data_IF_945543596678
#
_entry.id   IF_945543596678
#
_cell.length_a   1.000
_cell.length_b   1.000
_cell.length_c   1.000
_cell.angle_alpha   90.00
_cell.angle_beta   90.00
_cell.angle_gamma   90.00
#
_symmetry.space_group_name_H-M   'P 1'
#
loop_
_entity.id
_entity.type
_entity.pdbx_description
1 polymer ?
#
# COMPACT_ATOMS: atom_id res chain seq x y z
N UNK A 1 2.40 -11.24 -9.07
CA UNK A 1 1.47 -11.83 -10.52
C UNK A 1 1.16 -10.62 -11.18
N UNK A 2 0.95 -10.53 -12.29
CA UNK A 2 0.25 -9.73 -13.35
C UNK A 2 -0.44 -10.35 -14.48
N UNK A 3 -1.76 -9.82 -14.60
CA UNK A 3 -2.19 -10.22 -15.73
C UNK A 3 -3.25 -9.25 -16.46
N UNK A 4 -3.02 -9.37 -17.70
CA UNK A 4 -4.19 -8.47 -18.42
C UNK A 4 -5.44 -8.73 -18.50
N UNK A 5 -6.42 -7.97 -17.97
CA UNK A 5 -7.89 -8.29 -17.89
C UNK A 5 -8.88 -7.25 -19.09
N UNK A 6 -8.70 -7.97 -19.72
CA UNK A 6 -9.70 -6.89 -20.92
C UNK A 6 -8.11 -5.77 -21.67
N UNK A 7 -8.63 -4.15 -21.54
CA UNK A 7 -7.68 -3.65 -21.76
C UNK A 7 -6.80 -3.06 -19.99
N UNK A 8 -7.35 -3.45 -19.53
CA UNK A 8 -6.78 -2.94 -17.85
C UNK A 8 -5.43 -3.95 -17.38
N UNK A 9 -5.13 -3.95 -16.88
CA UNK A 9 -3.91 -4.75 -16.00
C UNK A 9 -4.12 -4.68 -14.27
N UNK A 10 -4.16 -6.31 -14.04
CA UNK A 10 -4.07 -6.13 -12.48
C UNK A 10 -2.82 -6.73 -12.29
N UNK A 11 -2.10 -6.46 -11.27
CA UNK A 11 -1.48 -6.93 -10.25
C UNK A 11 -1.24 -7.01 -9.14
N UNK A 12 -0.83 -8.16 -8.52
CA UNK A 12 -0.81 -8.96 -7.25
C UNK A 12 0.34 -9.01 -6.84
N UNK A 13 0.48 -8.42 -5.22
CA UNK A 13 1.95 -8.83 -4.69
C UNK A 13 1.44 -9.75 -3.33
N UNK A 14 2.47 -10.08 -2.74
CA UNK A 14 2.61 -10.64 -1.06
C UNK A 14 4.24 -10.86 -0.87
N UNK A 15 4.21 -10.41 0.47
CA UNK A 15 5.43 -10.76 1.07
C UNK A 15 5.40 -10.47 3.06
N UNK A 16 6.48 -10.95 3.51
CA UNK A 16 6.69 -11.22 4.60
C UNK A 16 7.82 -10.13 5.47
N UNK A 17 7.61 -9.32 6.14
CA UNK A 17 8.38 -8.41 6.67
C UNK A 17 8.94 -8.82 7.95
N UNK A 18 10.46 -9.55 7.75
CA UNK A 18 11.26 -9.51 8.72
C UNK A 18 12.16 -8.74 9.40
N UNK A 19 11.86 -8.18 10.38
CA UNK A 19 13.08 -7.06 10.68
C UNK A 19 14.38 -6.95 11.24
N UNK A 20 15.26 -6.41 11.54
CA UNK A 20 16.49 -6.74 11.54
C UNK A 20 16.70 -7.00 12.90
N UNK A 21 15.96 -6.26 14.33
CA UNK A 21 15.65 -6.68 15.12
C UNK A 21 14.24 -7.37 15.70
N UNK A 22 14.32 -8.58 15.45
CA UNK A 22 12.57 -9.06 15.57
C UNK A 22 12.72 -9.15 17.14
N UNK A 23 13.15 -8.99 18.33
CA UNK A 23 12.70 -8.79 19.36
C UNK A 23 12.24 -7.13 19.31
N UNK A 24 12.53 -6.37 19.01
CA UNK A 24 12.47 -4.71 19.53
C UNK A 24 11.27 -4.75 18.23
N UNK A 25 11.51 -5.03 17.08
CA UNK A 25 10.50 -4.91 15.72
C UNK A 25 9.36 -6.07 15.52
N UNK A 26 8.34 -5.00 15.01
CA UNK A 26 6.99 -5.71 14.32
C UNK A 26 7.13 -6.31 13.95
N UNK A 27 6.36 -7.97 13.19
CA UNK A 27 6.27 -8.70 11.88
C UNK A 27 5.28 -8.52 11.08
N UNK A 28 5.38 -8.76 10.20
CA UNK A 28 4.02 -8.65 9.31
C UNK A 28 3.86 -9.25 7.89
N UNK A 29 2.73 -9.65 7.33
CA UNK A 29 2.25 -10.60 6.23
C UNK A 29 1.95 -9.26 5.27
N UNK A 30 2.19 -8.48 4.60
CA UNK A 30 1.61 -8.00 3.65
C UNK A 30 1.14 -8.38 2.51
N UNK A 31 0.30 -7.68 1.80
CA UNK A 31 -0.49 -8.28 0.38
C UNK A 31 -0.91 -6.51 -0.22
N UNK A 32 -0.72 -6.32 -1.65
CA UNK A 32 -1.35 -5.42 -2.60
C UNK A 32 -1.87 -6.03 -3.92
N UNK A 33 -2.72 -5.60 -3.91
CA UNK A 33 -3.46 -5.64 -5.38
C UNK A 33 -3.46 -4.51 -6.09
N UNK A 34 -3.13 -4.09 -7.26
CA UNK A 34 -3.42 -2.98 -8.27
C UNK A 34 -4.42 -3.58 -9.50
N UNK A 35 -4.80 -2.49 -10.41
CA UNK A 35 -5.87 -2.47 -10.65
C UNK A 35 -5.26 -1.15 -11.77
N UNK A 36 -5.23 -1.46 -12.94
CA UNK A 36 -5.21 -0.04 -14.10
C UNK A 36 -6.13 -0.15 -14.89
N UNK A 37 -6.85 0.44 -15.52
CA UNK A 37 -8.01 0.56 -16.70
C UNK A 37 -7.65 2.40 -17.60
N UNK A 38 -7.06 2.26 -18.83
CA UNK A 38 -7.23 2.64 -19.68
C UNK A 38 -8.45 3.36 -20.09
N UNK A 39 -8.82 4.12 -19.96
CA UNK A 39 -9.80 4.99 -20.24
C UNK A 39 -9.88 5.90 -21.57
N UNK A 40 -9.02 6.45 -21.96
CA UNK A 40 -7.83 7.55 -22.83
C UNK A 40 -7.07 6.97 -23.42
N UNK A 41 -6.31 7.43 -24.68
CA UNK A 41 -5.27 7.16 -24.97
C UNK A 41 -4.19 8.11 -24.25
N UNK A 42 -4.64 8.57 -23.07
CA UNK A 42 -3.48 9.29 -22.03
C UNK A 42 -4.42 9.42 -20.49
N UNK A 43 -5.15 8.63 -19.89
CA UNK A 43 -5.75 8.89 -19.03
C UNK A 43 -6.08 6.79 -18.88
N UNK A 44 -5.48 6.76 -17.90
CA UNK A 44 -5.73 5.52 -16.94
C UNK A 44 -6.29 5.45 -15.27
N UNK A 45 -7.47 5.62 -15.30
CA UNK A 45 -8.37 5.20 -13.74
C UNK A 45 -7.14 4.16 -13.41
N UNK A 46 -6.81 4.08 -11.49
CA UNK A 46 -6.32 3.04 -10.57
C UNK A 46 -7.26 2.97 -9.50
N UNK A 47 -7.41 1.76 -8.92
CA UNK A 47 -8.06 1.04 -7.92
C UNK A 47 -6.80 0.35 -7.13
N UNK A 48 -6.94 0.20 -6.03
CA UNK A 48 -5.97 -0.68 -5.46
C UNK A 48 -6.55 -0.66 -3.70
N UNK A 49 -6.49 -2.17 -3.58
CA UNK A 49 -6.65 -2.70 -2.36
C UNK A 49 -5.46 -3.16 -1.11
N UNK A 50 -4.99 -2.76 -0.28
CA UNK A 50 -3.13 -2.95 0.71
C UNK A 50 -3.91 -3.51 1.87
N UNK A 51 -3.09 -4.57 1.99
CA UNK A 51 -3.23 -4.72 3.61
C UNK A 51 -1.98 -5.28 4.36
N UNK A 52 -2.26 -5.42 6.04
CA UNK A 52 -1.17 -5.39 6.16
C UNK A 52 -1.74 -6.32 7.64
N UNK A 53 -0.72 -7.56 7.77
CA UNK A 53 -1.45 -8.53 8.97
C UNK A 53 0.13 -8.64 9.86
N UNK A 54 0.05 -8.06 10.78
CA UNK A 54 0.65 -8.35 11.91
C UNK A 54 0.49 -9.50 12.47
N UNK A 55 1.84 -10.03 12.68
CA UNK A 55 2.33 -11.91 12.87
C UNK A 55 2.67 -11.68 14.20
N UNK A 56 3.86 -10.84 14.62
CA UNK A 56 4.33 -10.46 16.05
C UNK A 56 4.91 -9.25 15.94
N UNK A 57 4.25 -8.44 17.73
CA UNK A 57 4.42 -7.77 18.09
C UNK A 57 6.19 -7.47 18.67
N UNK A 58 6.48 -6.31 18.46
CA UNK A 58 7.63 -5.85 19.29
C UNK A 58 7.93 -5.68 20.18
N UNK A 59 8.71 -5.01 20.67
CA UNK A 59 8.78 -4.65 22.04
C UNK A 59 9.68 -2.74 22.60
N UNK A 60 9.51 -2.82 21.52
CA UNK A 60 10.60 -1.30 21.42
C UNK A 60 9.47 0.15 22.37
N UNK A 61 8.21 -0.37 21.73
CA UNK A 61 7.25 0.63 22.27
C UNK A 61 6.34 0.72 22.81
N UNK A 62 5.44 0.96 23.88
CA UNK A 62 4.08 0.57 24.81
C UNK A 62 2.88 0.77 24.11
N UNK A 63 2.89 0.94 22.19
CA UNK A 63 1.73 1.29 21.73
C UNK A 63 1.01 0.31 21.31
N UNK A 64 -0.26 0.25 21.15
CA UNK A 64 -1.27 -0.82 20.57
C UNK A 64 -1.74 -0.23 19.23
N UNK A 65 -0.73 0.54 18.52
CA UNK A 65 -0.98 0.94 16.75
C UNK A 65 0.65 0.84 16.29
N UNK A 66 0.93 0.66 15.01
CA UNK A 66 2.14 0.90 14.20
C UNK A 66 1.99 1.34 12.97
N UNK A 67 3.02 1.87 12.09
CA UNK A 67 3.17 2.58 11.03
C UNK A 67 2.71 2.50 9.95
N UNK A 68 2.08 1.18 10.06
CA UNK A 68 1.81 0.72 8.83
C UNK A 68 2.94 0.39 8.01
N UNK A 69 3.04 0.91 6.36
CA UNK A 69 4.28 0.68 5.39
C UNK A 69 5.08 1.51 5.48
N UNK A 70 5.13 3.02 6.46
CA UNK A 70 6.01 3.98 6.27
C UNK A 70 6.91 3.45 7.60
N UNK A 71 6.39 3.24 8.89
CA UNK A 71 7.61 3.14 9.97
C UNK A 71 7.17 1.61 10.65
N UNK A 72 8.60 0.68 10.82
CA UNK A 72 8.12 0.10 11.96
C UNK A 72 8.73 0.19 13.32
N UNK A 73 7.63 0.99 14.39
CA UNK A 73 7.36 1.72 15.59
C UNK A 73 7.79 0.86 16.65
N UNK A 74 7.85 -1.08 16.39
CA UNK A 74 7.78 -2.03 17.20
C UNK A 74 7.01 -2.18 18.63
N UNK A 75 5.26 -1.98 18.22
CA UNK A 75 4.46 -1.90 19.14
C UNK A 75 4.60 -3.10 20.00
N UNK A 76 3.94 -3.28 21.46
CA UNK A 76 4.09 -4.29 21.60
C UNK A 76 2.81 -4.96 22.08
N UNK A 77 1.54 -4.36 21.53
CA UNK A 77 0.13 -5.30 21.34
C UNK A 77 -0.45 -4.45 19.62
N UNK A 78 0.64 -5.28 18.61
CA UNK A 78 -0.37 -5.09 17.47
C UNK A 78 -0.50 -6.80 16.95
N UNK A 79 0.41 -8.15 17.46
CA UNK A 79 0.34 -8.96 17.11
C UNK A 79 -1.58 -9.82 16.67
N UNK A 80 -1.80 -10.54 15.45
CA UNK A 80 -3.22 -10.25 15.56
C UNK A 80 -4.15 -9.68 14.65
N UNK A 81 -3.91 -8.65 14.65
CA UNK A 81 -4.53 -7.02 14.20
C UNK A 81 -4.17 -7.38 12.49
N UNK A 82 -4.96 -6.32 11.75
CA UNK A 82 -4.91 -5.94 10.37
C UNK A 82 -4.69 -4.68 10.16
N UNK A 83 -4.48 -4.22 9.05
CA UNK A 83 -4.90 -2.93 8.53
C UNK A 83 -5.05 -3.01 6.82
N UNK A 84 -6.08 -2.63 6.49
CA UNK A 84 -6.28 -2.97 5.14
C UNK A 84 -6.89 -1.56 4.80
N UNK A 85 -6.12 -1.01 3.23
CA UNK A 85 -7.04 -0.18 2.88
C UNK A 85 -7.30 0.11 1.24
N UNK A 86 -8.00 1.09 0.85
CA UNK A 86 -8.26 1.17 -0.74
C UNK A 86 -7.59 2.31 -1.04
N UNK A 87 -7.96 2.38 -2.42
CA UNK A 87 -6.92 3.84 -2.81
C UNK A 87 -7.62 3.50 -4.24
N UNK A 88 -8.06 4.88 -4.55
CA UNK A 88 -8.27 5.23 -6.14
C UNK A 88 -7.70 6.44 -6.22
N UNK A 89 -7.54 6.44 -7.73
CA UNK A 89 -6.90 7.56 -8.54
C UNK A 89 -6.67 7.50 -10.05
N UNK A 90 -5.63 7.90 -10.72
CA UNK A 90 -5.80 7.95 -12.13
C UNK A 90 -4.21 8.64 -12.51
N UNK A 91 -3.83 8.00 -13.64
CA UNK A 91 -2.38 8.15 -13.97
C UNK A 91 -2.65 8.98 -15.63
N UNK A 92 -1.96 9.61 -15.53
CA UNK A 92 -1.94 10.77 -16.97
C UNK A 92 -0.88 11.19 -17.57
N UNK A 93 -0.80 10.32 -18.89
CA UNK A 93 0.32 10.69 -19.82
C UNK A 93 0.41 11.87 -20.27
N UNK A 94 1.31 13.02 -20.61
CA UNK A 94 1.19 14.50 -20.76
C UNK A 94 2.38 14.43 -21.69
N UNK A 95 3.12 12.94 -21.96
CA UNK A 95 4.17 12.52 -23.54
C UNK A 95 4.54 11.71 -23.87
N UNK A 96 4.97 11.33 -24.63
CA UNK A 96 5.88 9.94 -24.68
C UNK A 96 6.75 9.23 -23.43
N UNK A 97 7.51 10.77 -22.97
CA UNK A 97 8.27 10.09 -22.03
C UNK A 97 8.02 10.60 -20.20
N UNK A 98 6.73 11.56 -20.24
CA UNK A 98 6.06 12.08 -19.14
C UNK A 98 4.94 11.50 -18.82
N UNK A 99 4.38 11.16 -17.60
CA UNK A 99 3.18 10.83 -16.87
C UNK A 99 3.47 11.50 -15.74
N UNK A 100 1.96 11.65 -15.23
CA UNK A 100 1.62 12.06 -13.91
C UNK A 100 0.52 11.15 -13.12
N UNK A 101 0.45 10.72 -11.84
CA UNK A 101 -0.47 9.91 -11.03
C UNK A 101 -1.01 10.67 -9.79
N UNK A 102 -1.88 10.56 -9.65
CA UNK A 102 -2.45 11.12 -7.78
C UNK A 102 -3.29 10.04 -7.53
N UNK A 103 -3.12 9.41 -6.64
CA UNK A 103 -3.85 8.30 -5.79
C UNK A 103 -3.74 8.60 -4.13
N UNK A 104 -5.66 8.43 -3.96
CA UNK A 104 -6.10 8.79 -2.74
C UNK A 104 -6.32 7.77 -2.27
N UNK A 105 -5.78 7.50 -0.85
CA UNK A 105 -5.86 6.02 -0.12
C UNK A 105 -6.67 6.23 1.21
N UNK A 106 -7.05 5.16 1.79
CA UNK A 106 -7.79 5.10 3.13
C UNK A 106 -8.08 3.49 3.91
N UNK A 107 -8.39 4.01 5.02
CA UNK A 107 -8.61 2.96 5.44
C UNK A 107 -10.20 2.33 5.59
N UNK A 108 -9.61 0.75 5.22
CA UNK A 108 -11.38 0.46 5.19
C UNK A 108 -11.65 -0.71 6.43
N UNK A 109 -10.79 -1.06 7.22
CA UNK A 109 -10.54 -2.00 8.35
C UNK A 109 -11.11 -0.90 9.77
N UNK A 110 -11.52 -1.01 10.33
CA UNK A 110 -11.61 -0.27 11.66
C UNK A 110 -10.46 0.31 12.36
N UNK A 111 -9.36 -0.79 12.17
CA UNK A 111 -7.96 -0.08 12.68
C UNK A 111 -7.60 0.59 11.60
N UNK A 112 -6.93 1.50 12.10
CA UNK A 112 -6.57 2.57 10.67
C UNK A 112 -4.72 2.82 11.08
N UNK A 113 -4.26 2.49 12.26
CA UNK A 113 -2.89 2.92 13.03
C UNK A 113 -2.71 4.08 12.12
N UNK A 114 -1.13 4.63 12.18
CA UNK A 114 -1.00 5.66 12.19
C UNK A 114 -1.48 6.44 10.60
N UNK A 115 -2.40 5.83 9.72
CA UNK A 115 -3.30 6.77 8.38
C UNK A 115 -4.15 6.40 8.23
N UNK A 116 -4.54 7.67 8.52
CA UNK A 116 -6.20 8.35 8.50
C UNK A 116 -6.54 8.27 6.75
N UNK A 117 -5.35 8.95 5.94
CA UNK A 117 -5.92 8.77 4.63
C UNK A 117 -3.97 9.23 4.22
N UNK A 118 -4.11 8.87 2.89
CA UNK A 118 -3.02 9.33 2.08
C UNK A 118 -2.82 9.62 0.69
N UNK A 119 -2.53 10.59 -0.05
CA UNK A 119 -2.40 11.18 -1.22
C UNK A 119 -0.95 10.95 -1.68
N UNK A 120 -0.83 10.32 -2.83
CA UNK A 120 0.10 9.88 -3.31
C UNK A 120 0.32 10.88 -4.23
N UNK A 121 1.35 11.69 -4.98
CA UNK A 121 1.72 12.49 -6.41
C UNK A 121 2.84 11.18 -6.81
N UNK A 122 2.53 10.89 -8.18
CA UNK A 122 3.74 10.63 -8.69
C UNK A 122 4.15 11.34 -9.89
N UNK A 123 5.21 11.46 -10.22
CA UNK A 123 6.15 11.79 -11.39
C UNK A 123 6.98 10.97 -12.58
N UNK A 124 6.56 10.30 -13.35
CA UNK A 124 7.55 9.63 -13.95
C UNK A 124 8.07 9.89 -15.39
N UNK A 125 9.06 9.62 -15.50
CA UNK A 125 9.82 10.35 -16.15
C UNK A 125 10.83 8.98 -16.79
N UNK A 126 10.80 8.78 -17.95
CA UNK A 126 11.48 7.52 -18.83
C UNK A 126 12.29 8.21 -20.27
N UNK A 127 13.49 7.53 -20.06
CA UNK A 127 14.72 7.78 -21.15
C UNK A 127 14.78 7.16 -22.16
#
# INVERSE_FOLDING_TARGET
IGKQIGCGHLIASSGYHVPGDTAEESQSIYYSIHYDHPVTSKLSAVAELNGIVYTKSGQALPLNFEGGDWINLGSSSVAGNNVVTTAIGANYRLNSCLSVAGVWEFPISNRKDLMDSRTTVTLTLQF
#
